data_IF_762396737017
#
_entry.id   IF_762396737017
#
_cell.length_a   1.000
_cell.length_b   1.000
_cell.length_c   1.000
_cell.angle_alpha   90.00
_cell.angle_beta   90.00
_cell.angle_gamma   90.00
#
_symmetry.space_group_name_H-M   'P 1'
#
loop_
_entity.id
_entity.type
_entity.pdbx_description
1 polymer ?
#
# COMPACT_ATOMS: atom_id res chain seq x y z
N UNK A 1 -3.02 -35.51 -27.13
CA UNK A 1 -3.92 -35.74 -26.41
C UNK A 1 -5.15 -34.56 -26.74
N UNK A 2 -6.19 -34.74 -27.32
CA UNK A 2 -7.26 -34.26 -27.32
C UNK A 2 -8.44 -34.07 -26.27
N UNK A 3 -8.39 -32.81 -25.40
CA UNK A 3 -9.40 -32.64 -24.19
C UNK A 3 -10.75 -31.66 -25.06
N UNK A 4 -11.93 -32.81 -24.59
CA UNK A 4 -13.17 -31.95 -24.90
C UNK A 4 -13.88 -31.36 -23.88
N UNK A 5 -14.15 -30.08 -23.86
CA UNK A 5 -15.00 -28.86 -23.31
C UNK A 5 -16.21 -29.13 -23.18
N UNK A 6 -17.22 -29.87 -22.41
CA UNK A 6 -18.81 -29.74 -22.83
C UNK A 6 -19.38 -28.38 -22.07
N UNK A 7 -20.29 -27.51 -22.51
CA UNK A 7 -21.04 -26.49 -21.83
C UNK A 7 -22.06 -26.49 -22.33
N UNK A 8 -22.91 -26.05 -21.18
CA UNK A 8 -24.47 -26.89 -21.07
C UNK A 8 -25.36 -26.04 -20.19
N UNK A 9 -26.79 -25.86 -19.83
CA UNK A 9 -26.64 -25.40 -18.29
C UNK A 9 -26.63 -26.97 -17.32
N UNK A 10 -26.69 -26.30 -16.46
CA UNK A 10 -26.42 -27.06 -14.94
C UNK A 10 -27.39 -28.91 -15.38
N UNK A 11 -28.93 -28.78 -16.08
CA UNK A 11 -29.20 -29.97 -15.73
C UNK A 11 -29.21 -31.03 -16.74
N UNK A 12 -28.26 -30.23 -17.80
CA UNK A 12 -27.86 -31.30 -19.05
C UNK A 12 -26.50 -31.78 -18.43
N UNK A 13 -25.61 -30.90 -17.56
CA UNK A 13 -24.19 -31.50 -17.26
C UNK A 13 -24.61 -32.67 -16.49
N UNK A 14 -25.56 -32.63 -15.76
CA UNK A 14 -25.60 -34.11 -14.63
C UNK A 14 -25.78 -35.10 -15.05
N UNK A 15 -26.51 -34.94 -16.50
CA UNK A 15 -26.29 -36.20 -17.10
C UNK A 15 -25.19 -36.85 -17.95
N UNK A 16 -24.19 -36.10 -18.04
CA UNK A 16 -23.06 -36.52 -18.57
C UNK A 16 -21.95 -36.79 -17.67
N UNK A 17 -22.11 -36.82 -16.48
CA UNK A 17 -21.16 -37.36 -15.56
C UNK A 17 -21.21 -39.17 -15.54
N UNK A 18 -21.96 -39.74 -15.95
CA UNK A 18 -21.29 -40.94 -16.81
C UNK A 18 -20.72 -41.19 -18.11
N UNK A 19 -19.67 -41.50 -18.01
CA UNK A 19 -18.78 -42.17 -18.71
C UNK A 19 -18.93 -41.42 -19.89
N UNK A 20 -18.36 -39.91 -20.81
CA UNK A 20 -18.84 -39.84 -22.73
C UNK A 20 -18.00 -41.18 -23.59
N UNK A 21 -18.40 -42.05 -24.21
CA UNK A 21 -17.91 -42.67 -25.52
C UNK A 21 -18.08 -41.90 -26.47
N UNK A 22 -16.63 -41.44 -27.27
CA UNK A 22 -16.99 -41.36 -28.56
C UNK A 22 -15.86 -41.89 -29.43
N UNK A 23 -16.57 -42.76 -30.38
CA UNK A 23 -16.01 -43.79 -31.43
C UNK A 23 -15.50 -44.88 -30.64
N UNK A 24 -16.05 -45.58 -29.85
CA UNK A 24 -15.62 -46.59 -29.06
C UNK A 24 -14.64 -46.29 -27.82
N UNK A 25 -14.54 -45.21 -27.30
CA UNK A 25 -13.17 -44.49 -26.47
C UNK A 25 -13.70 -43.51 -25.37
N UNK A 26 -13.91 -44.08 -24.10
CA UNK A 26 -13.81 -43.68 -22.99
C UNK A 26 -13.47 -42.38 -22.67
N UNK A 27 -13.62 -41.71 -22.18
CA UNK A 27 -13.01 -39.99 -21.69
C UNK A 27 -13.52 -40.03 -20.28
N UNK A 28 -12.60 -39.32 -19.89
CA UNK A 28 -12.54 -39.57 -18.29
C UNK A 28 -13.36 -37.51 -18.06
N UNK A 29 -14.23 -37.66 -17.59
CA UNK A 29 -14.70 -36.38 -17.19
C UNK A 29 -13.52 -35.69 -15.91
N UNK A 30 -13.41 -34.49 -16.26
CA UNK A 30 -12.72 -33.47 -15.17
C UNK A 30 -13.10 -32.47 -15.26
N UNK A 31 -12.70 -32.14 -13.60
CA UNK A 31 -13.70 -30.75 -13.19
C UNK A 31 -12.88 -29.20 -13.54
N UNK A 32 -11.79 -29.68 -14.02
CA UNK A 32 -11.02 -28.36 -14.36
C UNK A 32 -9.68 -28.63 -15.49
N UNK A 33 -10.42 -28.29 -16.50
CA UNK A 33 -9.18 -28.14 -17.89
C UNK A 33 -8.44 -26.59 -17.63
N UNK A 34 -7.13 -26.93 -18.45
CA UNK A 34 -5.99 -25.70 -19.05
C UNK A 34 -5.66 -25.62 -20.26
N UNK A 35 -6.39 -25.16 -21.00
CA UNK A 35 -6.05 -24.42 -22.44
C UNK A 35 -5.75 -23.20 -22.63
N UNK A 36 -4.41 -23.27 -23.08
CA UNK A 36 -3.51 -22.38 -23.55
C UNK A 36 -3.18 -21.00 -22.84
N UNK A 37 -2.94 -21.92 -21.38
CA UNK A 37 -2.35 -21.50 -19.96
C UNK A 37 -3.38 -20.99 -19.03
N UNK A 38 -4.85 -21.27 -20.06
CA UNK A 38 -6.06 -20.84 -18.76
C UNK A 38 -6.58 -21.60 -18.40
N UNK A 39 -6.95 -21.35 -16.75
CA UNK A 39 -7.96 -22.65 -16.40
C UNK A 39 -9.23 -22.54 -16.20
N UNK A 40 -9.91 -23.54 -16.85
CA UNK A 40 -11.35 -23.33 -16.87
C UNK A 40 -11.79 -24.40 -15.38
N UNK A 41 -12.72 -24.43 -14.72
CA UNK A 41 -13.62 -25.07 -14.22
C UNK A 41 -14.75 -25.65 -14.77
N UNK A 42 -15.81 -26.09 -14.21
CA UNK A 42 -16.72 -26.91 -15.07
C UNK A 42 -17.82 -25.72 -14.94
N UNK A 43 -17.88 -24.51 -14.37
CA UNK A 43 -18.52 -23.50 -14.25
C UNK A 43 -18.48 -22.21 -14.98
N UNK A 44 -16.70 -22.23 -15.27
CA UNK A 44 -16.41 -20.93 -16.40
C UNK A 44 -15.92 -19.81 -15.76
N UNK A 45 -16.16 -19.97 -14.35
CA UNK A 45 -15.90 -19.13 -13.16
C UNK A 45 -14.49 -18.29 -13.56
N UNK A 46 -13.71 -18.94 -13.95
CA UNK A 46 -12.17 -18.51 -13.85
C UNK A 46 -11.91 -18.37 -12.42
N UNK A 47 -12.63 -18.70 -11.75
CA UNK A 47 -12.02 -18.41 -9.67
C UNK A 47 -10.87 -18.86 -9.62
N UNK A 48 -10.46 -19.98 -9.71
CA UNK A 48 -9.27 -21.00 -9.24
C UNK A 48 -7.93 -19.98 -10.76
N UNK A 49 -8.05 -19.74 -11.79
CA UNK A 49 -7.14 -18.83 -12.51
C UNK A 49 -6.68 -17.54 -12.16
N UNK A 50 -7.77 -17.07 -11.68
CA UNK A 50 -7.50 -15.28 -11.46
C UNK A 50 -6.97 -15.56 -9.96
N UNK A 51 -7.38 -16.33 -9.55
CA UNK A 51 -6.50 -16.82 -7.62
C UNK A 51 -4.96 -16.88 -8.48
N UNK A 52 -4.69 -18.00 -9.04
CA UNK A 52 -3.32 -18.59 -9.66
C UNK A 52 -2.26 -17.42 -10.09
N UNK A 53 -2.97 -16.11 -11.08
CA UNK A 53 -2.30 -15.43 -11.69
C UNK A 53 -1.73 -14.38 -10.75
N UNK A 54 -3.08 -13.82 -9.91
CA UNK A 54 -3.19 -12.91 -8.97
C UNK A 54 -1.50 -13.50 -7.97
N UNK A 55 -1.72 -14.58 -7.79
CA UNK A 55 -0.75 -14.92 -6.38
C UNK A 55 0.50 -14.73 -7.46
N UNK A 56 0.64 -15.42 -8.57
CA UNK A 56 2.07 -15.46 -9.05
C UNK A 56 2.37 -13.90 -9.68
N UNK A 57 1.59 -12.84 -9.94
CA UNK A 57 1.94 -11.53 -9.86
C UNK A 57 2.34 -10.71 -8.85
N UNK A 58 1.77 -11.29 -7.77
CA UNK A 58 2.03 -10.74 -6.44
C UNK A 58 3.39 -11.37 -5.98
N UNK A 59 3.85 -12.54 -6.07
CA UNK A 59 5.04 -13.20 -6.11
C UNK A 59 6.08 -12.64 -6.28
N UNK A 60 5.81 -12.28 -7.88
CA UNK A 60 6.91 -11.34 -8.80
C UNK A 60 7.18 -9.68 -8.31
N UNK A 61 6.30 -9.14 -8.05
CA UNK A 61 6.03 -8.00 -7.20
C UNK A 61 7.06 -8.03 -6.34
N UNK A 62 6.73 -8.74 -5.45
CA UNK A 62 7.47 -8.92 -4.17
C UNK A 62 9.29 -9.41 -3.96
N UNK A 63 9.17 -9.82 -5.19
CA UNK A 63 10.81 -10.08 -5.49
C UNK A 63 11.12 -9.06 -6.27
N UNK A 64 10.36 -8.32 -6.78
CA UNK A 64 10.97 -6.61 -7.32
C UNK A 64 11.16 -5.99 -5.87
N UNK A 65 10.34 -5.95 -4.82
CA UNK A 65 10.34 -5.64 -3.79
C UNK A 65 11.99 -5.57 -2.89
N UNK A 66 12.33 -7.16 -3.20
CA UNK A 66 13.40 -7.51 -2.22
C UNK A 66 14.42 -7.14 -2.62
N UNK A 67 14.54 -7.10 -4.49
CA UNK A 67 15.96 -6.65 -4.94
C UNK A 67 15.73 -5.17 -4.95
N UNK A 68 14.96 -4.26 -4.50
CA UNK A 68 14.90 -2.58 -4.80
C UNK A 68 15.85 -2.09 -5.03
N UNK A 69 16.68 -2.79 -3.74
CA UNK A 69 18.07 -2.13 -3.61
C UNK A 69 19.45 -1.78 -4.63
N UNK A 70 19.11 -2.70 -5.30
CA UNK A 70 19.93 -3.06 -6.37
C UNK A 70 19.41 -3.27 -7.70
N UNK A 71 18.39 -2.67 -7.96
CA UNK A 71 17.57 -2.30 -9.29
C UNK A 71 18.49 -0.80 -9.60
N UNK A 72 18.87 -0.62 -10.74
CA UNK A 72 19.13 0.60 -10.91
C UNK A 72 17.40 1.87 -11.38
N UNK A 73 17.65 3.38 -11.66
CA UNK A 73 16.66 3.93 -12.11
C UNK A 73 15.79 3.22 -13.40
N UNK A 74 16.97 3.62 -14.06
CA UNK A 74 15.98 2.78 -15.69
C UNK A 74 15.22 1.45 -15.28
N UNK A 75 15.88 0.44 -14.29
CA UNK A 75 15.14 -0.74 -14.55
C UNK A 75 13.67 -0.92 -13.57
N UNK A 76 13.73 0.53 -12.97
CA UNK A 76 12.91 0.72 -12.01
C UNK A 76 11.81 1.25 -12.84
N UNK A 77 11.75 2.01 -13.48
CA UNK A 77 11.19 2.90 -14.37
C UNK A 77 10.81 2.35 -15.71
N UNK A 78 11.24 1.01 -16.35
CA UNK A 78 10.59 -0.08 -17.03
C UNK A 78 9.51 -0.75 -16.28
N UNK A 79 9.68 -0.81 -15.38
CA UNK A 79 8.75 -1.57 -14.06
C UNK A 79 7.53 -0.94 -13.82
N UNK A 80 7.50 0.02 -13.77
CA UNK A 80 6.46 1.62 -13.61
C UNK A 80 5.91 1.77 -15.01
N UNK A 81 6.53 1.74 -15.88
CA UNK A 81 5.90 1.69 -17.38
C UNK A 81 4.92 0.47 -17.81
N UNK A 82 5.56 -0.59 -17.54
CA UNK A 82 4.99 -1.84 -17.58
C UNK A 82 3.69 -2.24 -16.65
N UNK A 83 3.47 -1.43 -15.50
CA UNK A 83 2.42 -1.48 -14.88
C UNK A 83 1.34 -0.77 -15.13
N UNK A 84 1.83 0.65 -16.10
CA UNK A 84 1.06 1.59 -16.47
C UNK A 84 0.30 0.66 -18.24
N UNK A 85 1.28 0.17 -18.73
CA UNK A 85 0.42 -1.18 -19.69
C UNK A 85 -0.29 -1.50 -19.17
N UNK A 86 0.08 -2.60 -18.39
CA UNK A 86 -1.02 -3.53 -17.81
C UNK A 86 -2.10 -3.11 -17.45
N UNK A 87 -2.39 -1.63 -16.53
CA UNK A 87 -3.39 -0.95 -16.42
C UNK A 87 -4.33 -0.55 -17.65
N UNK A 88 -3.53 0.10 -18.35
CA UNK A 88 -4.26 0.32 -19.45
C UNK A 88 -5.00 -0.58 -20.41
N UNK A 89 -4.42 -1.54 -20.56
CA UNK A 89 -5.10 -2.73 -21.56
C UNK A 89 -6.23 -3.78 -20.07
N UNK A 90 -5.77 -3.35 -19.04
CA UNK A 90 -7.45 -4.10 -18.30
C UNK A 90 -8.30 -2.92 -18.11
N UNK A 91 -8.43 -1.53 -18.35
CA UNK A 91 -9.22 -0.58 -18.43
C UNK A 91 -9.65 -0.86 -19.72
N UNK A 92 -8.94 -1.05 -20.68
CA UNK A 92 -9.87 -1.16 -22.33
C UNK A 92 -10.57 -2.45 -21.97
N UNK A 93 -10.08 -3.32 -21.88
CA UNK A 93 -11.24 -4.66 -21.78
C UNK A 93 -12.25 -4.77 -20.74
N UNK A 94 -12.28 -3.71 -19.90
CA UNK A 94 -13.60 -3.85 -19.09
C UNK A 94 -14.66 -2.99 -19.87
N UNK A 95 -14.12 -2.19 -20.53
CA UNK A 95 -14.78 -0.76 -21.10
C UNK A 95 -15.08 -1.28 -22.75
N UNK A 96 -14.53 -1.70 -23.24
CA UNK A 96 -14.36 -2.42 -24.51
C UNK A 96 -14.29 -1.16 -25.59
N UNK A 97 -13.37 -0.70 -25.52
CA UNK A 97 -12.98 0.47 -26.29
C UNK A 97 -11.69 0.06 -27.53
N UNK A 98 -11.61 0.73 -27.98
CA UNK A 98 -10.75 0.35 -29.27
C UNK A 98 -9.26 0.33 -28.57
N UNK A 99 -8.36 0.46 -29.41
CA UNK A 99 -6.95 -0.04 -28.84
C UNK A 99 -5.85 1.58 -29.14
N UNK A 100 -6.64 2.14 -30.10
CA UNK A 100 -5.91 3.66 -30.57
C UNK A 100 -6.88 4.63 -29.42
N UNK A 101 -8.54 4.70 -29.21
CA UNK A 101 -8.53 5.28 -28.08
C UNK A 101 -7.78 6.08 -27.26
N UNK A 102 -8.13 7.21 -26.78
CA UNK A 102 -7.83 7.72 -25.47
C UNK A 102 -7.64 7.28 -24.08
N UNK A 103 -6.70 6.80 -23.73
CA UNK A 103 -6.56 6.10 -22.29
C UNK A 103 -7.14 7.22 -21.23
N UNK A 104 -6.79 8.58 -21.24
CA UNK A 104 -6.88 8.83 -19.96
C UNK A 104 -8.29 8.90 -19.41
N UNK A 105 -9.80 9.63 -20.66
CA UNK A 105 -10.76 9.62 -20.27
C UNK A 105 -11.18 8.44 -19.68
N UNK A 106 -11.07 7.09 -20.08
CA UNK A 106 -11.33 5.76 -19.80
C UNK A 106 -10.97 5.75 -18.18
N UNK A 107 -9.49 6.08 -17.79
CA UNK A 107 -8.98 6.07 -16.52
C UNK A 107 -9.86 6.49 -15.48
N UNK A 108 -10.42 8.39 -16.44
CA UNK A 108 -11.32 9.06 -15.30
C UNK A 108 -12.78 8.53 -15.20
N UNK A 109 -13.18 7.53 -16.01
CA UNK A 109 -14.41 7.27 -15.85
C UNK A 109 -14.40 6.14 -14.76
N UNK A 110 -13.37 5.31 -15.14
CA UNK A 110 -13.45 4.08 -13.54
C UNK A 110 -12.64 4.22 -12.56
N UNK A 111 -12.81 5.68 -12.44
CA UNK A 111 -11.75 6.44 -11.27
C UNK A 111 -10.61 6.41 -10.75
N UNK A 112 -9.67 5.31 -11.79
CA UNK A 112 -8.81 5.05 -11.91
C UNK A 112 -7.34 5.57 -11.55
N UNK A 113 -6.56 5.97 -10.70
CA UNK A 113 -5.52 6.68 -10.93
C UNK A 113 -4.21 6.33 -11.85
N UNK A 114 -3.56 7.13 -12.78
CA UNK A 114 -2.14 5.97 -13.35
C UNK A 114 -1.18 5.82 -12.52
N UNK A 115 -0.59 4.89 -12.95
CA UNK A 115 0.14 4.10 -11.50
C UNK A 115 1.17 5.22 -10.77
N UNK A 116 1.41 5.86 -12.23
CA UNK A 116 2.45 7.06 -11.41
C UNK A 116 2.33 8.07 -10.22
N UNK A 117 0.24 8.49 -10.50
CA UNK A 117 -0.20 8.77 -9.25
C UNK A 117 -0.71 8.78 -8.30
N UNK A 118 -0.89 7.04 -8.19
CA UNK A 118 -1.22 5.58 -7.11
C UNK A 118 0.56 6.14 -6.26
N UNK A 119 1.59 5.91 -7.08
CA UNK A 119 2.20 6.18 -6.14
C UNK A 119 2.45 7.25 -5.00
N UNK A 120 2.45 8.16 -5.69
CA UNK A 120 2.50 9.88 -5.32
C UNK A 120 1.28 10.00 -4.08
N UNK A 121 0.23 9.36 -5.17
CA UNK A 121 -0.98 9.65 -3.61
C UNK A 121 -0.88 8.60 -2.64
N UNK A 122 0.03 7.58 -2.61
CA UNK A 122 -0.13 6.45 -1.57
C UNK A 122 1.30 6.66 -0.40
N UNK A 123 2.05 7.73 -1.26
CA UNK A 123 3.49 8.49 -0.35
C UNK A 123 2.98 9.32 0.60
N UNK A 124 1.76 10.36 -0.01
CA UNK A 124 1.26 11.10 0.33
C UNK A 124 0.15 10.99 1.55
N UNK A 125 -0.41 10.15 1.07
CA UNK A 125 -1.47 9.17 2.32
C UNK A 125 -0.54 8.91 3.32
N UNK A 126 0.29 8.00 3.16
CA UNK A 126 1.27 7.76 4.68
C UNK A 126 2.11 8.66 4.92
N UNK A 127 2.48 10.08 4.64
CA UNK A 127 2.79 11.10 4.95
C UNK A 127 1.40 11.74 6.03
N UNK A 128 0.96 11.83 5.62
CA UNK A 128 -0.39 12.23 6.63
C UNK A 128 -1.26 11.41 7.44
N UNK A 129 -0.91 9.97 7.21
CA UNK A 129 -1.50 9.02 8.61
C UNK A 129 0.22 9.42 9.43
N UNK A 130 1.35 9.70 8.97
CA UNK A 130 2.63 9.76 9.75
C UNK A 130 2.20 10.69 10.43
N UNK A 131 1.90 12.24 10.21
CA UNK A 131 1.35 13.37 10.71
C UNK A 131 0.66 13.34 11.90
N UNK A 132 -0.02 12.88 11.94
CA UNK A 132 -1.32 12.21 12.37
C UNK A 132 -1.50 11.47 13.76
N UNK A 133 0.33 10.56 13.78
CA UNK A 133 0.35 9.74 14.57
C UNK A 133 -0.92 8.59 14.33
N UNK A 134 -1.12 7.80 13.25
CA UNK A 134 -1.63 6.80 13.02
C UNK A 134 -0.83 5.80 12.26
N UNK A 135 0.39 6.22 11.84
CA UNK A 135 2.10 5.24 11.64
C UNK A 135 2.49 4.92 12.68
N UNK A 136 3.10 3.46 12.71
CA UNK A 136 4.25 3.42 13.80
C UNK A 136 5.22 4.46 13.90
N UNK A 137 5.53 4.17 14.96
CA UNK A 137 6.94 5.07 15.28
C UNK A 137 8.21 5.05 14.50
N UNK A 138 8.60 4.50 14.27
CA UNK A 138 9.65 4.49 13.20
C UNK A 138 9.37 4.91 11.75
N UNK A 139 7.97 5.28 11.46
CA UNK A 139 8.20 5.76 10.16
C UNK A 139 7.71 7.71 10.42
N UNK A 140 7.59 7.89 12.15
CA UNK A 140 6.97 9.04 12.28
C UNK A 140 8.82 9.26 12.58
N UNK A 141 9.34 9.08 12.55
CA UNK A 141 11.44 9.22 13.10
C UNK A 141 11.54 9.98 11.60
N UNK A 142 11.03 9.42 10.44
CA UNK A 142 11.43 9.31 9.25
C UNK A 142 11.16 10.96 8.79
N UNK A 143 10.05 11.62 9.34
CA UNK A 143 9.53 12.91 9.05
C UNK A 143 9.56 13.92 9.87
N UNK A 144 10.09 14.99 9.31
CA UNK A 144 9.99 16.05 10.72
C UNK A 144 9.18 17.34 10.21
N UNK A 145 8.38 18.37 11.13
CA UNK A 145 8.20 19.27 10.89
C UNK A 145 9.29 20.24 10.69
N UNK A 146 8.94 21.18 9.80
CA UNK A 146 9.74 22.35 9.26
C UNK A 146 9.37 23.58 10.69
N UNK A 147 10.19 23.62 11.51
CA UNK A 147 10.38 24.66 12.54
C UNK A 147 11.46 25.78 12.18
N UNK A 148 10.98 26.95 11.64
CA UNK A 148 12.32 27.82 11.43
C UNK A 148 12.40 28.76 12.93
N UNK A 149 13.53 29.03 12.90
CA UNK A 149 14.41 29.94 14.25
C UNK A 149 13.62 31.01 14.38
N UNK A 150 12.99 31.90 13.35
CA UNK A 150 12.05 33.23 13.27
C UNK A 150 10.92 33.02 12.96
N UNK A 151 9.69 34.09 13.17
CA UNK A 151 8.63 33.85 12.59
C UNK A 151 8.72 34.15 11.46
N UNK A 152 7.85 33.63 10.42
CA UNK A 152 8.01 33.49 8.94
C UNK A 152 6.22 32.99 8.17
N UNK A 153 6.49 34.12 7.23
CA UNK A 153 4.61 33.85 6.18
C UNK A 153 4.37 32.71 5.91
N UNK A 154 5.24 31.80 5.85
CA UNK A 154 5.56 29.98 5.65
C UNK A 154 5.38 29.27 7.42
N UNK A 155 5.59 30.17 8.10
CA UNK A 155 5.48 29.38 9.78
C UNK A 155 4.25 28.09 9.93
N UNK A 156 3.04 28.36 9.59
CA UNK A 156 1.78 27.87 9.94
C UNK A 156 1.21 27.28 8.65
N UNK A 157 2.23 27.02 7.29
CA UNK A 157 2.19 26.22 6.25
C UNK A 157 1.99 24.78 6.08
N UNK A 158 2.35 24.25 7.52
CA UNK A 158 2.63 22.62 7.60
C UNK A 158 3.97 21.85 7.21
N UNK A 159 4.72 22.61 6.45
CA UNK A 159 6.08 22.08 5.65
C UNK A 159 7.12 21.22 6.48
N UNK A 160 7.46 20.35 5.73
CA UNK A 160 8.53 19.11 6.22
C UNK A 160 9.46 19.34 5.82
N UNK A 161 10.86 19.04 6.91
CA UNK A 161 11.92 19.36 6.46
C UNK A 161 12.44 18.01 5.59
N UNK A 162 13.40 18.64 4.27
CA UNK A 162 13.81 17.78 3.23
C UNK A 162 15.17 17.63 3.90
N UNK A 163 15.48 16.22 4.13
CA UNK A 163 17.02 16.00 3.76
C UNK A 163 18.11 16.60 2.92
N UNK A 164 19.17 17.08 3.30
CA UNK A 164 19.81 16.69 1.90
C UNK A 164 20.62 15.07 1.30
N UNK A 165 19.84 14.93 0.59
CA UNK A 165 20.99 13.47 0.07
C UNK A 165 22.07 13.76 -0.45
N UNK A 166 23.08 13.01 0.06
CA UNK A 166 24.26 13.06 -1.49
C UNK A 166 24.12 11.85 -2.48
N UNK A 167 25.14 12.71 -3.67
CA UNK A 167 24.44 12.65 -4.61
C UNK A 167 23.98 11.07 -5.08
N UNK A 168 23.99 9.79 -4.45
CA UNK A 168 23.52 8.83 -4.60
C UNK A 168 22.04 8.39 -4.92
N UNK A 169 21.84 7.78 -6.28
CA UNK A 169 20.25 7.53 -6.56
C UNK A 169 19.46 6.87 -5.86
N UNK A 170 19.98 6.20 -4.98
CA UNK A 170 19.15 5.31 -3.29
C UNK A 170 18.55 6.49 -2.43
N UNK A 171 19.42 7.05 -1.97
CA UNK A 171 19.00 8.88 -0.98
C UNK A 171 17.40 9.55 -1.49
N UNK A 172 17.71 10.02 -2.74
CA UNK A 172 16.38 10.10 -3.11
C UNK A 172 15.02 9.43 -3.65
N UNK A 173 15.50 8.25 -3.48
CA UNK A 173 13.94 7.41 -3.33
C UNK A 173 13.21 6.64 -1.92
N UNK A 174 14.47 7.17 -0.86
CA UNK A 174 13.64 6.71 0.11
C UNK A 174 12.46 7.66 0.97
N UNK A 175 11.27 7.06 1.53
CA UNK A 175 10.40 7.31 2.24
C UNK A 175 10.59 8.84 2.83
N UNK A 176 11.69 8.93 3.75
CA UNK A 176 12.78 10.42 4.36
C UNK A 176 12.97 11.25 3.34
N UNK A 177 13.18 11.13 2.44
CA UNK A 177 13.17 12.12 0.94
C UNK A 177 11.79 12.70 0.51
N UNK A 178 11.32 11.42 -0.09
CA UNK A 178 10.03 11.60 -1.21
C UNK A 178 9.01 12.11 -0.55
N UNK A 179 8.51 11.70 0.37
CA UNK A 179 7.83 11.71 1.57
C UNK A 179 8.01 13.99 1.99
N UNK A 180 8.74 14.38 2.56
CA UNK A 180 8.70 15.86 2.37
C UNK A 180 8.88 16.20 1.28
N UNK A 181 9.62 15.95 0.21
CA UNK A 181 9.44 16.54 -1.41
C UNK A 181 7.81 17.14 -1.95
N UNK A 182 7.40 15.51 -1.63
CA UNK A 182 6.04 15.41 -2.49
C UNK A 182 5.14 16.53 -1.70
N UNK A 183 4.96 16.48 -0.42
CA UNK A 183 4.21 17.43 0.58
C UNK A 183 4.05 18.73 0.41
N UNK A 184 5.67 19.28 0.20
CA UNK A 184 6.06 20.95 0.62
C UNK A 184 5.24 20.85 -1.30
N UNK A 185 5.04 20.23 -1.87
CA UNK A 185 4.77 20.25 -3.52
C UNK A 185 3.09 20.52 -3.51
N UNK A 186 2.18 20.27 -2.46
CA UNK A 186 0.92 20.56 -2.13
C UNK A 186 0.63 22.06 -1.98
N UNK A 187 -0.51 22.31 -2.51
CA UNK A 187 -1.06 23.75 -2.08
C UNK A 187 -1.21 23.83 -0.64
N UNK A 188 -1.30 25.15 -0.11
CA UNK A 188 -1.72 25.16 1.28
C UNK A 188 -2.47 25.24 1.95
N UNK A 189 -3.60 24.95 1.44
CA UNK A 189 -5.28 24.61 1.81
C UNK A 189 -5.15 23.13 1.77
N UNK A 190 -4.06 22.14 1.97
CA UNK A 190 -4.23 20.75 1.75
C UNK A 190 -3.09 20.49 2.94
N UNK A 191 -2.33 21.41 3.62
CA UNK A 191 -1.51 21.15 4.34
C UNK A 191 -1.26 22.06 5.91
N UNK A 192 -1.89 23.14 5.50
CA UNK A 192 -2.30 23.89 6.82
C UNK A 192 -4.12 23.95 7.16
N UNK A 193 -3.72 24.23 8.35
CA UNK A 193 -5.30 24.06 8.80
C UNK A 193 -5.54 22.58 9.57
N UNK A 194 -4.76 21.93 10.08
CA UNK A 194 -5.70 21.14 11.70
C UNK A 194 -4.81 21.16 12.11
N UNK A 195 -4.82 21.21 13.67
CA UNK A 195 -3.52 21.46 14.91
C UNK A 195 -2.74 19.61 14.97
N UNK A 196 -1.84 19.99 14.07
CA UNK A 196 -0.46 18.87 14.18
C UNK A 196 0.24 19.08 15.68
N UNK A 197 0.38 18.44 16.64
CA UNK A 197 0.51 17.87 17.66
C UNK A 197 0.68 19.07 18.85
N UNK A 198 -0.42 19.83 19.25
CA UNK A 198 -0.22 20.32 20.65
C UNK A 198 -0.42 19.35 21.31
N UNK A 199 -0.96 18.21 21.20
CA UNK A 199 -1.69 16.82 22.51
C UNK A 199 -0.13 16.27 22.60
N UNK A 200 0.25 15.93 22.21
CA UNK A 200 1.50 15.46 22.21
C UNK A 200 2.55 15.71 23.50
N UNK A 201 2.87 17.20 23.15
CA UNK A 201 3.86 18.00 24.17
C UNK A 201 2.89 18.09 25.62
N UNK A 202 1.28 18.12 25.29
CA UNK A 202 0.50 18.69 26.75
C UNK A 202 0.74 17.04 27.69
N UNK A 203 0.61 15.83 26.72
CA UNK A 203 0.16 14.86 27.56
C UNK A 203 1.53 13.48 28.16
N UNK A 204 2.73 14.56 27.39
CA UNK A 204 4.14 14.34 27.63
C UNK A 204 4.19 15.17 29.01
N UNK A 205 4.09 16.58 28.93
CA UNK A 205 4.16 16.76 30.52
C UNK A 205 2.78 16.34 31.32
N UNK A 206 2.11 16.41 31.22
CA UNK A 206 1.01 16.02 32.22
C UNK A 206 1.30 14.66 32.65
N UNK A 207 1.94 13.86 32.22
CA UNK A 207 2.28 12.56 32.77
C UNK A 207 3.75 13.01 33.66
N UNK A 208 4.49 13.59 33.60
CA UNK A 208 5.66 14.11 33.86
C UNK A 208 5.27 14.79 35.52
N UNK A 209 4.15 15.89 35.08
CA UNK A 209 3.74 15.91 35.98
C UNK A 209 2.82 16.04 36.88
N UNK A 210 2.14 14.69 36.96
CA UNK A 210 1.55 13.92 37.54
C UNK A 210 2.65 13.11 38.34
N UNK A 211 3.41 12.44 37.62
CA UNK A 211 4.41 11.98 38.60
C UNK A 211 5.20 12.42 39.37
N UNK A 212 5.80 13.79 39.34
CA UNK A 212 6.13 14.83 40.27
C UNK A 212 5.51 15.57 41.35
N UNK A 213 4.12 15.10 41.22
CA UNK A 213 3.19 15.20 41.80
C UNK A 213 2.53 13.79 42.79
N UNK A 214 2.60 12.91 42.27
CA UNK A 214 2.71 11.77 43.33
C UNK A 214 3.46 11.56 43.92
N UNK A 215 4.91 11.94 43.51
CA UNK A 215 6.25 11.94 44.56
C UNK A 215 6.14 12.67 45.55
N UNK A 216 5.31 14.09 45.29
CA UNK A 216 5.99 15.24 46.37
C UNK A 216 4.85 14.74 47.61
N UNK A 217 3.38 14.06 46.95
CA UNK A 217 2.36 13.25 47.73
C UNK A 217 3.06 12.29 48.95
N UNK A 218 3.79 11.14 48.37
CA UNK A 218 4.11 10.21 49.39
C UNK A 218 4.59 10.87 50.70
N UNK A 219 4.18 10.03 51.55
CA UNK A 219 4.60 10.57 53.30
C UNK A 219 5.88 10.21 53.34
N UNK A 220 6.52 10.86 54.37
CA UNK A 220 8.22 10.47 54.56
C UNK A 220 7.93 9.18 55.21
N UNK A 221 9.10 8.38 54.84
CA UNK A 221 9.15 7.18 55.48
C UNK A 221 8.95 7.01 57.13
N UNK A 222 8.39 6.42 57.73
CA UNK A 222 8.30 6.75 59.11
C UNK A 222 9.32 6.40 59.95
N UNK A 223 10.36 7.35 60.73
CA UNK A 223 10.78 7.31 61.46
C UNK A 223 10.41 6.74 62.84
N UNK A 224 10.83 5.69 63.27
CA UNK A 224 10.44 5.32 64.81
C UNK A 224 10.94 4.37 64.86
N UNK A 225 12.72 4.83 65.58
CA UNK A 225 12.73 4.81 67.27
C UNK A 225 12.48 3.37 67.88
N UNK A 226 13.37 2.40 68.04
CA UNK A 226 13.47 1.31 69.37
C UNK A 226 14.86 1.40 69.43
N UNK A 227 15.30 2.46 70.21
CA UNK A 227 16.68 2.14 71.50
C UNK A 227 15.56 1.47 72.59
N UNK A 228 16.54 0.41 72.89
CA UNK A 228 16.10 -0.40 73.82
C UNK A 228 16.09 -0.19 75.55
N UNK A 229 15.46 -1.50 75.93
CA UNK A 229 15.48 -1.36 77.16
C UNK A 229 15.61 -2.68 77.81
N UNK A 230 16.57 -3.22 78.84
CA UNK A 230 15.89 -4.54 79.51
C UNK A 230 17.01 -6.28 78.33
#
# INVERSE_FOLDING_TARGET
MTEVMVFGPEPLRDRLDHMITLDGISLTSCLSVRNLGVTFDQNVSFNSHIKLVSRSAFFHLRNITRIRKLLTWHDAEKVSKLLQVIQNAAARVLTGIDKRDHITPVLASLHWLPVKFRIIFKTLLLTYKVLRGLAPSYLEELVHLYQPNRPLRSQNAGLLVVPRVSRSRMGGRAFSYQAPLLWNQLPVQYTGKQELRQTRKHRKQSVDDEEDRVSKLAPPPAVGILEGWS
#
